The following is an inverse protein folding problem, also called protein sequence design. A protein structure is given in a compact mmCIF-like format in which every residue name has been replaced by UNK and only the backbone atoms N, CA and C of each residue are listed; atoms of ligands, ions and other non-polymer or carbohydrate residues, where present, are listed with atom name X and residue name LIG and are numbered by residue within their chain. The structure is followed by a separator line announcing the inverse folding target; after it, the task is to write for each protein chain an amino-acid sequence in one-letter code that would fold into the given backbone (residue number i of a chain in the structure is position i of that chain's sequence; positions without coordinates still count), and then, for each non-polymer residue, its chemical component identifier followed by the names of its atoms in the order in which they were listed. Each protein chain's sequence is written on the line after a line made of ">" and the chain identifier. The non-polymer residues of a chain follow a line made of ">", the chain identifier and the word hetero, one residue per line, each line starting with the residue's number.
data_IF_857586504662
#
_entry.id   IF_857586504662
#
_cell.length_a   1.000
_cell.length_b   1.000
_cell.length_c   1.000
_cell.angle_alpha   90.00
_cell.angle_beta   90.00
_cell.angle_gamma   90.00
#
_symmetry.space_group_name_H-M   'P 1'
#
loop_
_entity.id
_entity.type
_entity.pdbx_description
1 polymer ?
#
# COMPACT_ATOMS: atom_id res chain seq x y z
N UNK A 1 73.07 -16.59 25.88
CA UNK A 1 73.40 -15.64 26.45
C UNK A 1 73.22 -14.20 25.40
N UNK A 2 72.48 -13.28 25.78
CA UNK A 2 72.40 -12.29 26.34
C UNK A 2 72.92 -11.22 25.39
N UNK A 3 72.47 -9.89 25.03
CA UNK A 3 71.94 -8.81 26.24
C UNK A 3 70.77 -8.06 25.53
N UNK A 4 69.45 -7.40 26.35
CA UNK A 4 69.35 -5.87 25.77
C UNK A 4 70.00 -4.93 26.96
N UNK A 5 69.85 -4.06 27.03
CA UNK A 5 69.37 -2.48 26.16
C UNK A 5 70.44 -1.43 26.60
N UNK A 6 70.28 -0.06 26.50
CA UNK A 6 69.57 0.35 27.44
C UNK A 6 68.27 1.18 27.04
N UNK A 7 67.14 2.22 27.84
CA UNK A 7 66.75 3.05 27.71
C UNK A 7 67.28 4.75 28.54
N UNK A 8 67.40 5.81 27.88
CA UNK A 8 67.21 7.14 29.02
C UNK A 8 65.50 7.76 28.91
N UNK A 9 65.24 7.89 30.29
CA UNK A 9 64.92 8.53 30.73
C UNK A 9 65.43 9.89 31.77
N UNK A 10 64.00 10.78 31.43
CA UNK A 10 64.70 12.30 32.24
C UNK A 10 64.98 13.50 30.94
N UNK A 11 64.33 14.69 31.24
CA UNK A 11 64.09 15.96 32.04
C UNK A 11 62.82 16.68 31.49
N UNK A 12 61.80 16.96 32.68
CA UNK A 12 60.98 18.20 32.18
C UNK A 12 61.98 19.49 33.01
N UNK A 13 61.79 20.47 32.57
CA UNK A 13 60.67 21.33 33.44
C UNK A 13 59.71 22.36 33.25
N UNK A 14 59.17 22.39 34.82
CA UNK A 14 57.81 23.23 34.92
C UNK A 14 57.98 24.56 34.26
N UNK A 15 56.99 25.58 33.88
CA UNK A 15 56.77 26.83 34.39
C UNK A 15 55.27 26.89 34.40
N UNK A 16 54.27 27.08 35.22
CA UNK A 16 53.79 28.28 36.13
C UNK A 16 53.80 29.15 34.43
N UNK A 17 52.70 30.17 35.02
CA UNK A 17 51.75 30.81 35.50
C UNK A 17 50.36 30.72 34.49
N UNK A 18 49.07 31.92 35.09
CA UNK A 18 47.60 31.35 35.57
C UNK A 18 46.42 31.65 34.75
N UNK A 19 45.38 30.89 35.30
CA UNK A 19 44.12 31.42 35.54
C UNK A 19 43.40 32.90 34.97
N UNK A 20 42.77 32.57 33.88
CA UNK A 20 41.38 33.49 33.52
C UNK A 20 40.19 32.65 33.08
N UNK A 21 39.08 32.96 34.21
CA UNK A 21 37.85 32.46 33.77
C UNK A 21 37.40 33.47 33.03
N UNK A 22 36.30 33.28 31.91
CA UNK A 22 35.48 33.85 30.99
C UNK A 22 34.18 33.84 31.78
N UNK A 23 33.73 35.04 31.97
CA UNK A 23 32.50 35.48 33.17
C UNK A 23 31.18 34.73 31.58
N UNK A 24 29.98 34.23 32.17
CA UNK A 24 28.85 34.28 31.06
C UNK A 24 28.11 35.45 31.09
N UNK A 25 28.09 35.48 29.73
CA UNK A 25 27.28 36.95 28.98
C UNK A 25 25.82 36.72 29.32
N UNK A 26 25.12 37.94 29.74
CA UNK A 26 23.76 38.07 29.69
C UNK A 26 23.61 38.37 28.68
N UNK A 27 22.28 37.77 28.24
CA UNK A 27 21.23 38.47 27.19
C UNK A 27 21.12 38.37 25.67
N UNK A 28 20.57 37.51 25.11
CA UNK A 28 19.40 37.77 24.26
C UNK A 28 18.27 36.94 24.04
N UNK A 29 16.69 37.64 24.39
CA UNK A 29 15.55 36.60 23.85
C UNK A 29 15.22 36.76 22.86
N UNK A 30 14.75 36.07 21.76
CA UNK A 30 14.01 36.12 20.21
C UNK A 30 12.98 36.83 20.17
N UNK A 31 12.95 38.05 19.53
CA UNK A 31 11.54 38.63 19.34
C UNK A 31 10.96 37.33 18.37
N UNK A 32 9.35 37.46 18.51
CA UNK A 32 8.79 36.47 17.59
C UNK A 32 7.82 37.55 17.11
N UNK A 33 8.35 37.89 15.68
CA UNK A 33 7.82 38.86 14.57
C UNK A 33 7.75 38.21 13.56
N UNK A 34 7.38 36.49 13.44
CA UNK A 34 7.31 35.47 12.64
C UNK A 34 5.51 35.17 12.28
N UNK A 35 4.56 35.29 13.03
CA UNK A 35 3.24 35.33 12.68
C UNK A 35 2.15 35.93 12.39
N UNK A 36 2.48 37.03 12.37
CA UNK A 36 2.03 38.14 11.31
C UNK A 36 1.94 38.16 9.53
N UNK A 37 3.41 37.54 9.65
CA UNK A 37 3.71 37.88 7.74
C UNK A 37 2.60 36.71 7.21
N UNK A 38 2.73 35.64 7.87
CA UNK A 38 1.47 34.17 7.28
C UNK A 38 0.01 34.70 7.00
N UNK A 39 -0.43 35.25 8.07
CA UNK A 39 -1.64 35.73 8.36
C UNK A 39 -2.23 36.66 6.99
N UNK A 40 -1.10 37.50 5.94
CA UNK A 40 -1.42 38.42 5.15
C UNK A 40 -1.19 37.47 4.21
N UNK A 41 -0.06 36.55 3.86
CA UNK A 41 -0.34 35.73 2.91
C UNK A 41 -1.32 34.48 2.32
N UNK A 42 -1.82 34.20 3.81
CA UNK A 42 -3.30 33.58 3.64
C UNK A 42 -4.20 34.03 3.16
N UNK A 43 -4.30 35.38 3.54
CA UNK A 43 -5.68 36.45 2.91
C UNK A 43 -5.89 36.92 1.76
N UNK A 44 -4.19 36.60 0.90
CA UNK A 44 -4.48 37.65 -0.58
C UNK A 44 -4.59 35.96 -1.58
N UNK A 45 -5.46 34.89 -1.09
CA UNK A 45 -5.59 33.54 -2.19
C UNK A 45 -7.08 33.64 -1.96
N UNK A 46 -8.18 34.51 -1.51
CA UNK A 46 -9.60 34.39 -1.35
C UNK A 46 -10.46 35.02 -2.97
N UNK A 47 -9.70 35.10 -3.42
CA UNK A 47 -10.16 35.96 -4.81
C UNK A 47 -10.52 35.48 -6.34
N UNK A 48 -11.40 35.02 -6.16
CA UNK A 48 -12.50 34.07 -7.32
C UNK A 48 -11.90 33.19 -8.38
N UNK A 49 -12.48 32.01 -8.62
CA UNK A 49 -12.05 31.48 -9.14
C UNK A 49 -12.61 31.25 -10.88
N UNK A 50 -11.87 31.48 -11.70
CA UNK A 50 -11.92 32.01 -13.03
C UNK A 50 -13.07 31.00 -13.81
N UNK A 51 -14.06 30.74 -14.82
CA UNK A 51 -14.64 29.33 -15.09
C UNK A 51 -13.92 28.71 -16.18
N UNK A 52 -13.14 28.03 -16.06
CA UNK A 52 -12.40 26.86 -17.06
C UNK A 52 -13.51 26.46 -17.94
N UNK A 53 -13.13 27.02 -19.18
CA UNK A 53 -13.85 27.50 -20.72
C UNK A 53 -13.90 25.52 -21.08
N UNK A 54 -13.08 24.65 -20.73
CA UNK A 54 -12.74 23.55 -21.28
C UNK A 54 -13.66 22.47 -20.52
N UNK A 55 -14.75 22.50 -19.44
CA UNK A 55 -15.71 21.99 -19.30
C UNK A 55 -17.30 22.67 -20.49
N UNK A 56 -17.25 21.33 -20.80
CA UNK A 56 -18.31 21.72 -22.06
C UNK A 56 -19.58 21.75 -21.12
N UNK A 57 -20.17 23.06 -20.65
CA UNK A 57 -21.37 22.92 -19.90
C UNK A 57 -22.46 22.58 -21.19
N UNK A 58 -22.67 20.85 -20.97
CA UNK A 58 -24.04 20.30 -21.43
C UNK A 58 -25.35 21.37 -20.47
N UNK A 59 -25.35 22.19 -20.95
CA UNK A 59 -26.93 23.09 -19.92
C UNK A 59 -28.24 22.25 -20.27
N UNK A 60 -29.10 21.63 -19.44
CA UNK A 60 -29.99 21.07 -19.14
C UNK A 60 -31.37 21.76 -20.32
N UNK A 61 -30.90 22.77 -21.07
CA UNK A 61 -31.43 23.73 -21.87
C UNK A 61 -31.59 23.60 -23.10
N UNK A 62 -30.69 22.92 -23.64
CA UNK A 62 -30.05 22.12 -25.50
C UNK A 62 -31.03 21.07 -25.35
N UNK A 63 -31.16 19.52 -24.17
CA UNK A 63 -31.94 18.49 -24.14
C UNK A 63 -32.80 18.76 -24.24
N UNK A 64 -34.12 19.84 -23.62
CA UNK A 64 -35.05 20.10 -23.93
C UNK A 64 -35.22 20.92 -25.24
N UNK A 65 -34.52 21.45 -25.88
CA UNK A 65 -35.44 22.39 -26.95
C UNK A 65 -34.52 21.02 -28.18
N UNK A 66 -33.76 20.03 -27.86
CA UNK A 66 -33.60 18.62 -29.01
C UNK A 66 -35.58 17.72 -28.52
N UNK A 67 -35.81 17.75 -27.36
CA UNK A 67 -37.00 17.49 -27.49
C UNK A 67 -37.96 17.41 -27.80
N UNK A 68 -38.10 19.12 -27.59
CA UNK A 68 -39.62 19.41 -28.61
C UNK A 68 -39.39 19.77 -29.97
N UNK A 69 -38.12 19.83 -30.61
CA UNK A 69 -38.30 19.79 -32.11
C UNK A 69 -38.73 17.78 -32.16
N UNK A 70 -38.43 16.43 -31.62
CA UNK A 70 -39.04 15.56 -31.75
C UNK A 70 -40.72 15.49 -31.52
N UNK A 71 -41.02 16.41 -31.11
CA UNK A 71 -42.60 16.16 -31.07
C UNK A 71 -43.48 16.81 -32.06
N UNK A 72 -42.60 17.77 -33.04
CA UNK A 72 -43.46 18.41 -33.78
C UNK A 72 -43.40 17.47 -35.16
N UNK A 73 -43.06 16.26 -35.67
CA UNK A 73 -42.74 16.07 -36.52
C UNK A 73 -44.01 14.80 -37.11
N UNK A 74 -45.31 15.28 -37.54
CA UNK A 74 -46.66 14.40 -38.05
C UNK A 74 -46.33 14.09 -39.41
N UNK A 75 -45.30 13.51 -39.78
CA UNK A 75 -45.45 12.95 -41.62
C UNK A 75 -44.17 12.03 -41.72
N UNK A 76 -44.23 10.63 -41.23
CA UNK A 76 -43.65 10.06 -42.17
C UNK A 76 -44.38 8.32 -42.28
N UNK A 77 -45.56 8.26 -42.86
CA UNK A 77 -46.15 7.06 -42.96
C UNK A 77 -46.00 6.42 -44.46
N UNK A 78 -45.96 5.45 -44.92
CA UNK A 78 -45.86 4.95 -46.15
C UNK A 78 -44.41 4.83 -46.27
N UNK A 79 -43.45 3.45 -47.25
CA UNK A 79 -44.29 2.38 -47.62
C UNK A 79 -43.29 1.22 -46.89
N UNK A 80 -44.19 0.01 -47.54
CA UNK A 80 -42.80 -0.93 -46.91
C UNK A 80 -43.07 -1.94 -48.43
N UNK A 81 -41.80 -2.37 -48.88
CA UNK A 81 -41.20 -3.44 -49.79
C UNK A 81 -39.84 -3.61 -49.69
N UNK A 82 -39.39 -4.77 -49.46
CA UNK A 82 -38.40 -5.65 -49.73
C UNK A 82 -37.79 -6.49 -48.40
N UNK A 83 -37.96 -7.77 -48.23
CA UNK A 83 -38.60 -8.72 -49.89
C UNK A 83 -37.45 -10.02 -49.00
N UNK A 84 -38.40 -11.43 -48.96
CA UNK A 84 -37.69 -12.62 -48.73
C UNK A 84 -37.84 -13.42 -47.48
N UNK A 85 -38.38 -14.32 -47.22
CA UNK A 85 -39.47 -15.50 -47.59
C UNK A 85 -39.60 -16.69 -47.03
N UNK A 86 -40.38 -17.65 -47.67
CA UNK A 86 -40.56 -18.87 -46.55
C UNK A 86 -41.17 -19.03 -45.67
N UNK A 87 -42.30 -19.73 -45.37
CA UNK A 87 -43.03 -20.33 -45.74
C UNK A 87 -44.05 -21.36 -45.60
N UNK A 88 -45.04 -21.44 -46.88
CA UNK A 88 -46.41 -22.78 -47.03
C UNK A 88 -47.36 -22.17 -45.51
N UNK A 89 -48.59 -21.60 -46.26
CA UNK A 89 -50.23 -22.00 -46.19
C UNK A 89 -50.78 -23.21 -46.25
N UNK A 90 -51.32 -24.30 -45.69
CA UNK A 90 -52.31 -25.06 -45.89
C UNK A 90 -53.78 -24.95 -44.85
N UNK A 91 -54.98 -24.44 -45.09
CA UNK A 91 -56.07 -25.01 -45.17
C UNK A 91 -56.83 -25.19 -43.73
N UNK A 92 -57.64 -24.19 -43.50
CA UNK A 92 -58.76 -24.09 -42.44
C UNK A 92 -59.42 -25.18 -42.81
N UNK A 93 -61.18 -25.64 -42.58
CA UNK A 93 -61.59 -25.39 -41.69
C UNK A 93 -62.42 -25.65 -40.19
N UNK A 94 -63.13 -25.47 -39.80
CA UNK A 94 -64.76 -26.02 -38.90
C UNK A 94 -64.22 -25.83 -36.97
N UNK A 95 -65.15 -24.38 -36.70
CA UNK A 95 -66.10 -24.35 -35.70
C UNK A 95 -67.03 -25.48 -35.41
N UNK A 96 -67.58 -25.56 -34.52
CA UNK A 96 -68.04 -24.95 -32.99
C UNK A 96 -67.39 -24.97 -31.70
N UNK A 97 -67.78 -24.15 -30.96
CA UNK A 97 -68.76 -24.33 -29.51
C UNK A 97 -67.12 -24.50 -28.39
N UNK A 98 -67.50 -23.60 -27.44
CA UNK A 98 -67.42 -23.64 -26.10
C UNK A 98 -65.83 -23.92 -25.76
N UNK A 99 -65.10 -23.13 -25.37
CA UNK A 99 -64.64 -23.06 -23.80
C UNK A 99 -64.46 -21.35 -23.32
N UNK A 100 -65.07 -21.07 -22.36
CA UNK A 100 -64.76 -19.72 -22.19
C UNK A 100 -63.36 -20.07 -21.11
N UNK A 101 -62.84 -19.65 -21.82
CA UNK A 101 -60.68 -19.03 -21.00
C UNK A 101 -60.82 -18.08 -21.36
N UNK A 102 -60.37 -17.31 -19.97
CA UNK A 102 -59.68 -15.96 -20.00
C UNK A 102 -58.38 -16.16 -20.04
N UNK A 103 -57.40 -15.08 -20.88
CA UNK A 103 -56.23 -15.15 -20.90
C UNK A 103 -56.23 -13.34 -20.26
N UNK A 104 -55.13 -13.72 -19.71
CA UNK A 104 -54.56 -12.06 -19.14
C UNK A 104 -53.61 -12.03 -17.82
N UNK A 105 -53.25 -13.14 -17.35
CA UNK A 105 -51.98 -12.80 -16.78
C UNK A 105 -50.73 -12.37 -17.81
N UNK A 106 -50.93 -11.08 -18.06
CA UNK A 106 -49.33 -9.94 -18.19
C UNK A 106 -48.37 -10.29 -17.69
N UNK A 107 -47.59 -10.92 -17.57
CA UNK A 107 -46.52 -11.04 -16.92
C UNK A 107 -45.39 -9.60 -17.09
N UNK A 108 -45.78 -8.82 -15.94
CA UNK A 108 -45.25 -8.00 -15.53
C UNK A 108 -43.49 -7.89 -15.76
N UNK A 109 -42.61 -6.82 -16.67
CA UNK A 109 -41.46 -7.40 -16.05
C UNK A 109 -40.85 -6.70 -15.10
N UNK A 110 -40.15 -7.33 -14.17
CA UNK A 110 -40.09 -7.52 -12.42
C UNK A 110 -38.74 -6.03 -12.82
N UNK A 111 -39.44 -5.34 -12.21
CA UNK A 111 -38.55 -4.08 -12.17
C UNK A 111 -37.49 -4.37 -11.02
N UNK A 112 -36.71 -5.34 -11.35
CA UNK A 112 -35.01 -5.57 -11.07
C UNK A 112 -34.50 -4.63 -9.88
N UNK A 113 -33.89 -3.12 -10.59
CA UNK A 113 -33.48 -1.95 -10.47
C UNK A 113 -34.32 -1.47 -8.86
N UNK A 114 -35.48 -1.49 -9.17
CA UNK A 114 -36.61 -0.73 -8.08
C UNK A 114 -36.08 -1.79 -6.62
N UNK A 115 -35.82 -2.87 -6.62
CA UNK A 115 -35.86 -4.01 -5.50
C UNK A 115 -34.21 -3.54 -5.11
N UNK A 116 -33.44 -3.62 -6.27
CA UNK A 116 -32.02 -3.41 -5.54
C UNK A 116 -31.93 -1.97 -4.82
N UNK A 117 -32.71 -0.96 -5.78
CA UNK A 117 -32.49 0.31 -4.81
C UNK A 117 -33.33 0.61 -3.18
N UNK A 118 -34.42 -0.36 -3.11
CA UNK A 118 -35.23 -0.39 -1.87
C UNK A 118 -34.06 -1.16 -0.72
N UNK A 119 -33.69 -2.51 -1.26
CA UNK A 119 -32.50 -3.09 -0.54
C UNK A 119 -31.17 -2.63 -0.20
N UNK A 120 -30.48 -1.61 -1.41
CA UNK A 120 -29.56 -0.65 -0.93
C UNK A 120 -29.81 0.58 0.01
N UNK A 121 -30.29 1.16 0.49
CA UNK A 121 -31.61 2.00 0.82
C UNK A 121 -32.17 1.49 2.55
N UNK A 122 -32.19 -0.03 2.53
CA UNK A 122 -32.41 -0.62 4.02
C UNK A 122 -31.09 -0.75 4.26
N UNK A 123 -29.94 -1.63 3.71
CA UNK A 123 -28.55 -1.47 3.87
C UNK A 123 -27.77 -0.26 4.62
N UNK A 124 -27.95 0.84 4.06
CA UNK A 124 -27.55 1.98 4.40
C UNK A 124 -28.56 2.55 5.67
N UNK A 125 -29.35 2.41 5.95
CA UNK A 125 -30.24 2.90 6.88
C UNK A 125 -30.01 2.15 8.14
N UNK A 126 -29.99 0.54 8.11
CA UNK A 126 -28.96 -0.45 9.22
C UNK A 126 -27.74 0.47 9.34
N UNK A 127 -26.97 0.22 8.47
CA UNK A 127 -25.61 0.73 8.68
C UNK A 127 -25.30 1.91 9.85
N UNK A 128 -26.30 2.89 9.34
CA UNK A 128 -26.22 3.77 9.99
C UNK A 128 -27.11 3.95 11.34
N UNK A 129 -28.24 3.07 11.74
CA UNK A 129 -28.45 2.85 12.87
C UNK A 129 -27.44 2.12 14.16
N UNK A 130 -26.59 0.87 13.12
CA UNK A 130 -25.47 0.53 14.21
C UNK A 130 -24.60 1.27 14.34
N UNK A 131 -24.20 2.54 13.66
CA UNK A 131 -23.40 3.37 13.87
C UNK A 131 -23.83 4.20 15.23
N UNK A 132 -24.86 4.71 15.06
CA UNK A 132 -25.85 5.80 16.63
C UNK A 132 -25.86 4.72 17.43
N UNK A 133 -26.19 3.44 17.49
CA UNK A 133 -26.23 2.31 18.57
C UNK A 133 -25.08 2.27 19.53
N UNK A 134 -24.13 2.13 18.20
CA UNK A 134 -22.48 1.83 19.16
C UNK A 134 -22.14 2.79 19.59
N UNK A 135 -22.42 3.99 19.35
CA UNK A 135 -22.50 4.73 20.80
C UNK A 135 -20.24 5.46 20.91
N UNK A 136 -19.60 4.91 19.83
CA UNK A 136 -18.58 5.41 19.55
C UNK A 136 -18.26 6.78 18.74
N UNK A 137 -18.98 7.77 19.11
CA UNK A 137 -18.53 9.03 17.97
C UNK A 137 -16.90 9.28 18.88
N UNK A 138 -15.76 9.36 18.01
CA UNK A 138 -14.92 9.46 18.14
C UNK A 138 -13.60 10.70 19.22
N UNK A 139 -13.79 10.83 19.71
CA UNK A 139 -13.31 12.18 20.27
C UNK A 139 -12.38 12.91 19.21
N UNK A 140 -12.98 14.00 19.15
CA UNK A 140 -12.03 14.87 18.58
C UNK A 140 -10.71 15.11 19.16
N UNK A 141 -9.64 14.91 18.11
CA UNK A 141 -7.80 15.26 18.92
C UNK A 141 -8.02 16.42 19.95
N UNK A 142 -7.39 16.17 21.14
CA UNK A 142 -7.03 17.21 22.38
C UNK A 142 -6.04 17.92 21.71
N UNK A 143 -5.93 18.96 21.65
CA UNK A 143 -4.63 20.08 21.35
C UNK A 143 -3.10 19.66 22.69
N UNK A 144 -2.50 19.83 22.23
CA UNK A 144 -0.98 19.22 23.50
C UNK A 144 -1.46 20.19 24.16
N UNK A 145 -2.31 20.15 25.73
CA UNK A 145 -1.77 20.75 26.66
C UNK A 145 -0.28 20.81 27.01
N UNK A 146 0.16 22.51 27.27
CA UNK A 146 1.44 23.03 27.36
C UNK A 146 1.73 22.28 29.11
N UNK A 147 2.39 21.38 29.40
CA UNK A 147 3.31 20.93 30.44
C UNK A 147 4.02 21.46 30.67
N UNK A 148 4.52 22.88 31.70
CA UNK A 148 5.07 22.96 32.76
C UNK A 148 5.66 22.81 34.13
N UNK A 149 6.26 22.51 34.91
CA UNK A 149 7.29 20.98 35.54
C UNK A 149 6.83 21.46 37.18
N UNK A 150 6.34 21.52 37.61
CA UNK A 150 6.07 21.59 39.12
C UNK A 150 6.03 20.07 40.11
N UNK A 151 7.62 20.25 41.38
CA UNK A 151 7.89 19.54 41.80
C UNK A 151 6.96 18.56 42.76
N UNK A 152 7.94 17.15 42.58
CA UNK A 152 8.49 16.43 43.96
C UNK A 152 6.60 16.14 44.64
N UNK A 153 6.77 14.43 44.62
CA UNK A 153 6.57 13.87 46.28
C UNK A 153 6.82 12.20 45.39
N UNK A 154 8.41 11.59 46.56
CA UNK A 154 8.45 10.79 46.55
C UNK A 154 7.12 9.52 47.13
N UNK A 155 6.82 8.56 45.70
CA UNK A 155 6.13 7.49 46.80
C UNK A 155 6.86 6.56 45.59
N UNK A 156 7.04 5.31 46.81
CA UNK A 156 8.13 4.08 46.40
C UNK A 156 7.54 3.26 45.49
N UNK A 157 8.28 2.48 44.65
CA UNK A 157 8.37 1.87 44.02
C UNK A 157 7.38 0.51 44.27
N UNK A 158 6.12 -0.29 43.56
CA UNK A 158 6.25 -1.66 43.60
C UNK A 158 7.15 -2.14 42.86
N UNK A 159 7.17 -3.39 43.67
CA UNK A 159 8.33 -4.37 42.84
C UNK A 159 8.13 -4.67 41.69
N UNK A 160 9.00 -4.70 40.77
CA UNK A 160 8.95 -5.09 39.73
C UNK A 160 7.90 -6.40 38.94
N UNK A 161 6.33 -5.47 38.54
CA UNK A 161 6.44 -6.81 37.71
C UNK A 161 7.45 -7.69 36.46
N UNK A 162 7.50 -8.77 36.82
CA UNK A 162 8.32 -9.58 36.66
C UNK A 162 8.14 -9.52 34.36
N UNK A 163 9.30 -8.90 33.84
CA UNK A 163 9.29 -8.38 32.43
C UNK A 163 8.67 -9.92 32.48
N UNK A 164 7.60 -10.08 31.64
CA UNK A 164 7.51 -10.90 30.34
C UNK A 164 7.95 -10.58 29.37
N UNK A 165 9.10 -11.56 29.24
CA UNK A 165 9.81 -12.80 28.68
C UNK A 165 9.29 -11.66 26.90
N UNK A 166 9.41 -10.88 26.46
CA UNK A 166 8.71 -10.52 25.33
C UNK A 166 8.75 -11.83 24.22
N UNK A 167 8.08 -12.31 23.30
CA UNK A 167 7.92 -14.07 22.65
C UNK A 167 9.50 -14.00 22.24
N UNK A 168 10.34 -14.81 22.39
CA UNK A 168 12.01 -14.75 21.73
C UNK A 168 11.53 -14.73 20.29
N UNK A 169 11.97 -13.57 19.74
CA UNK A 169 12.14 -13.31 18.08
C UNK A 169 12.31 -15.01 17.53
N UNK A 170 11.25 -15.14 16.61
CA UNK A 170 11.51 -16.88 16.00
C UNK A 170 13.28 -16.24 15.02
N UNK A 171 13.96 -17.10 15.57
CA UNK A 171 15.19 -17.18 15.37
C UNK A 171 15.35 -17.23 13.68
N UNK A 172 15.58 -15.60 13.20
CA UNK A 172 15.31 -15.26 12.10
C UNK A 172 16.96 -15.72 11.57
N UNK A 173 16.65 -16.91 10.48
CA UNK A 173 17.77 -17.14 9.64
C UNK A 173 18.69 -16.00 8.93
N UNK A 174 20.09 -15.98 9.46
CA UNK A 174 20.23 -14.20 7.79
C UNK A 174 21.42 -15.14 7.84
N UNK A 175 21.24 -14.56 6.32
CA UNK A 175 22.39 -14.81 5.29
C UNK A 175 22.96 -13.33 4.60
N UNK A 176 23.98 -13.49 4.07
CA UNK A 176 24.59 -12.43 2.66
C UNK A 176 24.26 -12.32 1.74
N UNK A 177 24.38 -11.37 0.68
CA UNK A 177 24.25 -11.43 -0.58
C UNK A 177 25.10 -12.18 -1.58
N UNK A 178 25.22 -12.87 -2.33
CA UNK A 178 25.38 -14.26 -3.18
C UNK A 178 25.54 -15.76 -2.50
N UNK A 179 25.35 -15.68 -0.95
CA UNK A 179 25.43 -16.65 0.25
C UNK A 179 23.71 -17.39 -0.01
N UNK A 180 23.37 -18.99 -0.53
CA UNK A 180 22.53 -19.82 -0.10
C UNK A 180 22.46 -19.96 0.90
N UNK A 181 21.30 -19.76 0.90
CA UNK A 181 20.55 -20.80 2.49
C UNK A 181 19.29 -22.11 2.15
N UNK A 182 19.27 -22.67 3.00
CA UNK A 182 18.64 -23.92 2.62
C UNK A 182 17.68 -23.95 3.41
N UNK A 183 16.10 -23.90 3.19
CA UNK A 183 15.34 -24.67 4.35
C UNK A 183 14.26 -24.83 4.07
N UNK A 184 13.65 -26.31 4.79
CA UNK A 184 12.96 -27.31 4.04
C UNK A 184 12.90 -27.87 2.80
N UNK A 185 13.63 -28.26 2.04
CA UNK A 185 14.13 -28.50 0.40
C UNK A 185 13.57 -26.75 -0.48
N UNK A 186 13.79 -25.79 0.25
CA UNK A 186 13.71 -25.03 -0.53
C UNK A 186 14.77 -23.66 -0.56
N UNK A 187 16.16 -24.01 -1.74
CA UNK A 187 17.59 -23.12 -1.49
C UNK A 187 17.12 -21.89 -2.03
N UNK A 188 17.17 -20.54 -1.04
CA UNK A 188 17.03 -19.20 -1.19
C UNK A 188 18.51 -18.75 -1.34
N UNK A 189 18.76 -17.64 -2.53
CA UNK A 189 19.89 -17.47 -3.26
C UNK A 189 19.64 -15.20 -2.69
N UNK A 190 20.14 -14.48 -2.07
CA UNK A 190 19.80 -13.54 -2.26
C UNK A 190 20.90 -13.21 -3.26
N UNK A 191 20.95 -12.40 -4.85
CA UNK A 191 21.63 -12.06 -5.41
C UNK A 191 22.14 -10.57 -5.34
N UNK A 192 21.24 -9.66 -5.55
CA UNK A 192 21.98 -8.54 -5.57
C UNK A 192 20.38 -7.58 -4.62
N UNK A 193 20.97 -5.91 -4.43
CA UNK A 193 19.79 -5.34 -4.03
C UNK A 193 20.38 -3.89 -4.84
N UNK A 194 19.51 -3.56 -5.32
CA UNK A 194 19.84 -1.94 -6.37
C UNK A 194 18.93 -1.02 -5.97
N UNK A 195 19.16 -0.10 -6.18
CA UNK A 195 18.57 1.43 -6.56
C UNK A 195 17.40 1.10 -7.32
N UNK A 196 16.33 1.35 -7.47
CA UNK A 196 16.01 1.93 -8.56
C UNK A 196 14.59 2.25 -8.63
N UNK A 197 13.99 3.20 -9.82
CA UNK A 197 12.31 3.76 -10.22
C UNK A 197 11.46 2.40 -10.12
N UNK A 198 10.34 2.56 -9.45
CA UNK A 198 9.42 1.44 -10.03
C UNK A 198 8.26 2.34 -10.68
N UNK A 199 7.64 1.30 -11.38
CA UNK A 199 6.40 1.73 -12.22
C UNK A 199 5.12 0.50 -11.70
N UNK A 200 4.17 1.46 -10.86
CA UNK A 200 3.11 1.24 -10.92
C UNK A 200 1.58 1.15 -12.21
N UNK A 201 1.06 -0.06 -12.39
CA UNK A 201 0.44 0.42 -13.84
C UNK A 201 -0.91 -0.43 -13.46
N UNK A 202 -1.98 0.38 -13.76
CA UNK A 202 -3.13 0.10 -13.20
C UNK A 202 -4.29 0.30 -15.40
N UNK A 203 -4.42 -0.70 -15.67
CA UNK A 203 -5.05 -1.15 -16.74
C UNK A 203 -6.81 -0.66 -16.27
N UNK A 204 -7.35 -0.04 -17.17
CA UNK A 204 -8.54 0.87 -17.28
C UNK A 204 -9.36 0.17 -18.84
N UNK A 205 -9.29 -1.00 -18.97
CA UNK A 205 -9.80 -1.06 -20.23
C UNK A 205 -8.70 -0.45 -21.65
N UNK A 206 -8.84 0.31 -22.49
CA UNK A 206 -8.14 0.73 -23.61
C UNK A 206 -6.72 1.66 -23.05
N UNK A 207 -7.15 2.77 -21.71
CA UNK A 207 -6.06 3.26 -21.26
C UNK A 207 -5.89 2.72 -19.72
N UNK A 208 -4.09 3.29 -19.87
CA UNK A 208 -3.34 2.79 -18.55
C UNK A 208 -3.26 3.88 -18.08
N UNK A 209 -3.61 3.85 -16.76
CA UNK A 209 -2.36 4.01 -15.31
C UNK A 209 -1.59 4.29 -15.19
N UNK A 210 -0.59 5.46 -14.76
CA UNK A 210 0.99 4.88 -14.51
C UNK A 210 0.98 5.71 -13.24
N UNK A 211 1.98 4.84 -12.38
CA UNK A 211 2.76 5.82 -10.93
C UNK A 211 3.92 5.42 -10.97
N UNK A 212 5.13 6.41 -11.02
CA UNK A 212 6.45 6.18 -11.25
C UNK A 212 6.93 6.07 -9.69
N UNK A 213 8.11 6.06 -8.71
CA UNK A 213 7.88 5.56 -7.46
C UNK A 213 9.86 5.84 -7.88
N UNK A 214 10.47 6.66 -7.42
CA UNK A 214 11.93 6.87 -7.36
C UNK A 214 12.06 6.30 -5.80
N UNK A 215 13.44 6.02 -6.04
CA UNK A 215 14.28 5.80 -4.73
C UNK A 215 14.00 4.54 -4.00
N UNK A 216 13.56 3.90 -4.17
CA UNK A 216 12.80 2.17 -4.16
C UNK A 216 14.33 1.39 -4.01
N UNK A 217 14.07 0.40 -2.93
CA UNK A 217 15.50 -0.99 -2.93
C UNK A 217 14.89 -2.20 -3.59
N UNK A 218 15.02 -2.92 -4.40
CA UNK A 218 15.33 -4.03 -5.32
C UNK A 218 16.00 -5.17 -4.68
N UNK A 219 15.57 -5.88 -4.10
CA UNK A 219 16.06 -7.46 -3.54
C UNK A 219 16.29 -8.01 -4.92
N UNK A 220 17.11 -8.97 -5.57
CA UNK A 220 16.56 -10.12 -5.82
C UNK A 220 16.73 -11.44 -5.60
N UNK A 221 16.02 -11.94 -5.36
CA UNK A 221 16.28 -13.63 -4.71
C UNK A 221 16.34 -14.75 -5.68
N UNK A 222 17.04 -15.26 -6.01
CA UNK A 222 17.06 -16.90 -6.87
C UNK A 222 16.24 -17.59 -5.67
N UNK A 223 15.35 -18.51 -5.88
CA UNK A 223 14.68 -19.63 -5.15
C UNK A 223 14.97 -21.01 -6.18
N UNK A 224 15.02 -21.72 -5.33
CA UNK A 224 15.45 -23.60 -6.05
C UNK A 224 14.83 -24.11 -5.37
N UNK A 225 14.05 -25.01 -5.97
CA UNK A 225 13.28 -26.61 -5.26
C UNK A 225 13.80 -27.55 -5.16
N UNK A 226 14.61 -27.79 -3.99
CA UNK A 226 15.33 -28.89 -3.72
C UNK A 226 14.98 -30.45 -4.23
N UNK A 227 13.26 -30.58 -4.43
CA UNK A 227 12.22 -31.51 -4.14
C UNK A 227 12.85 -32.18 -5.41
N UNK A 228 12.75 -33.23 -5.08
CA UNK A 228 13.03 -34.46 -6.33
C UNK A 228 11.63 -35.12 -7.29
N UNK A 229 10.51 -34.73 -6.32
CA UNK A 229 9.24 -35.74 -6.71
C UNK A 229 7.95 -34.79 -5.80
N UNK A 230 8.61 -33.41 -5.76
CA UNK A 230 7.60 -32.25 -5.08
C UNK A 230 6.59 -31.97 -5.87
N UNK A 231 5.39 -31.36 -5.10
CA UNK A 231 4.29 -30.51 -5.65
C UNK A 231 5.35 -29.06 -6.01
N UNK A 232 4.79 -28.20 -7.17
CA UNK A 232 5.21 -26.79 -7.11
C UNK A 232 4.87 -26.08 -5.88
N UNK A 233 5.94 -25.21 -5.50
CA UNK A 233 5.88 -24.26 -4.27
C UNK A 233 5.55 -23.08 -4.85
N UNK A 234 4.75 -22.23 -4.19
CA UNK A 234 4.75 -20.92 -4.29
C UNK A 234 5.47 -19.79 -3.59
N UNK A 235 6.33 -19.84 -3.28
CA UNK A 235 7.35 -19.30 -1.83
C UNK A 235 6.81 -18.35 -1.56
N UNK A 236 6.60 -16.68 -2.07
CA UNK A 236 6.19 -15.89 -2.27
C UNK A 236 4.80 -15.52 -2.68
N UNK A 237 3.81 -14.45 -2.27
CA UNK A 237 2.67 -13.81 -3.00
C UNK A 237 2.75 -12.57 -2.63
N UNK A 238 2.11 -11.66 -3.86
CA UNK A 238 2.14 -10.24 -2.93
C UNK A 238 1.06 -9.96 -1.89
N UNK A 239 0.32 -10.62 -1.59
CA UNK A 239 -0.69 -11.03 -0.45
C UNK A 239 0.47 -10.47 0.93
N UNK A 240 1.40 -11.54 0.98
CA UNK A 240 2.76 -11.60 2.06
C UNK A 240 3.23 -9.96 2.10
N UNK A 241 3.57 -8.93 1.26
CA UNK A 241 4.44 -8.24 1.44
C UNK A 241 3.50 -7.12 2.16
N UNK A 242 2.31 -7.43 2.28
CA UNK A 242 1.24 -6.30 3.25
C UNK A 242 1.79 -6.45 4.90
N UNK A 243 2.32 -7.78 5.28
CA UNK A 243 2.59 -8.21 6.76
C UNK A 243 3.86 -7.79 7.06
N UNK A 244 3.55 -6.55 7.13
CA UNK A 244 5.19 -5.27 7.90
C UNK A 244 6.06 -5.73 8.75
N UNK A 245 6.12 -7.20 9.40
CA UNK A 245 7.21 -7.31 10.36
C UNK A 245 7.68 -8.79 9.98
N UNK A 246 6.81 -9.47 8.76
CA UNK A 246 7.58 -10.55 8.33
C UNK A 246 8.19 -10.04 6.80
N UNK A 247 7.72 -8.56 6.55
CA UNK A 247 8.82 -8.05 4.87
C UNK A 247 8.34 -6.69 4.77
N UNK A 248 9.97 -6.36 5.88
CA UNK A 248 10.53 -4.81 5.77
C UNK A 248 12.00 -5.01 5.74
N UNK A 249 12.34 -3.65 5.60
CA UNK A 249 13.73 -3.40 5.80
C UNK A 249 14.26 -2.68 7.08
N UNK A 250 14.80 -3.55 7.64
CA UNK A 250 15.37 -3.01 9.09
C UNK A 250 16.54 -2.58 9.05
N UNK A 251 16.58 -0.86 9.18
CA UNK A 251 17.80 0.37 9.03
C UNK A 251 17.94 0.87 10.04
N UNK A 252 19.11 0.34 11.39
CA UNK A 252 18.82 1.18 12.32
C UNK A 252 20.03 2.17 11.87
N UNK A 253 20.32 3.19 12.50
CA UNK A 253 19.06 3.48 13.42
C UNK A 253 17.64 4.32 13.70
N UNK A 254 17.55 4.14 12.32
CA UNK A 254 16.10 4.48 11.30
C UNK A 254 14.86 3.38 11.68
N UNK A 255 13.23 4.13 10.85
CA UNK A 255 12.62 2.81 11.15
C UNK A 255 12.75 1.80 9.87
N UNK A 256 11.76 1.22 10.67
CA UNK A 256 11.61 0.06 8.89
C UNK A 256 10.96 0.49 7.69
N UNK A 257 11.47 -0.08 6.67
CA UNK A 257 11.22 0.68 5.83
C UNK A 257 10.06 -0.63 4.93
N UNK A 258 9.15 -0.06 4.80
CA UNK A 258 7.73 -1.24 4.00
C UNK A 258 8.25 -2.06 2.83
N UNK A 259 7.91 -2.95 2.55
CA UNK A 259 7.66 -3.54 1.03
C UNK A 259 6.60 -2.42 0.52
N UNK A 260 6.90 -2.52 -0.92
CA UNK A 260 6.06 -1.79 -2.03
C UNK A 260 4.73 -3.02 -2.03
N UNK A 261 3.88 -3.09 -1.37
CA UNK A 261 2.43 -3.80 -1.57
C UNK A 261 1.87 -3.19 -1.81
N UNK A 262 0.75 -3.84 -2.83
CA UNK A 262 -0.24 -2.93 -3.61
C UNK A 262 -1.19 -3.60 -3.19
N UNK A 263 -2.71 -3.10 -2.27
CA UNK A 263 -3.96 -3.41 -1.56
C UNK A 263 -4.26 -4.52 -2.65
N UNK A 264 -4.82 -5.60 -2.45
CA UNK A 264 -5.84 -6.96 -3.54
C UNK A 264 -6.75 -6.15 -3.55
N UNK A 265 -6.89 -6.38 -5.09
CA UNK A 265 -8.23 -5.93 -5.92
C UNK A 265 -7.95 -3.99 -6.30
N UNK A 266 -7.03 -3.77 -6.14
CA UNK A 266 -6.60 -2.39 -6.07
C UNK A 266 -6.39 -2.01 -7.94
N UNK A 267 -6.59 -3.25 -8.76
CA UNK A 267 -6.20 -3.09 -10.14
C UNK A 267 -4.66 -2.62 -10.64
N UNK A 268 -3.85 -2.39 -9.50
CA UNK A 268 -2.68 -1.70 -9.85
C UNK A 268 -1.46 -3.19 -9.76
N UNK A 269 -0.52 -2.77 -10.76
CA UNK A 269 0.90 -4.01 -10.74
C UNK A 269 1.78 -3.88 -10.68
N UNK A 270 2.61 -3.44 -10.38
CA UNK A 270 4.05 -3.21 -10.68
C UNK A 270 5.26 -4.01 -11.75
N UNK A 271 5.08 -3.36 -12.55
CA UNK A 271 5.68 -4.10 -13.94
C UNK A 271 6.46 -5.21 -13.76
N UNK A 272 7.50 -4.96 -12.83
CA UNK A 272 8.78 -5.64 -12.64
C UNK A 272 9.24 -6.93 -11.18
N UNK A 273 7.56 -7.03 -10.75
CA UNK A 273 7.55 -7.56 -9.51
C UNK A 273 6.77 -8.85 -9.80
N UNK A 274 7.40 -9.71 -9.95
CA UNK A 274 6.23 -11.50 -9.92
C UNK A 274 7.11 -12.25 -9.31
N UNK A 275 6.17 -13.14 -8.92
CA UNK A 275 5.80 -14.18 -8.11
C UNK A 275 5.78 -16.25 -8.52
N UNK A 276 6.27 -16.14 -9.50
CA UNK A 276 6.90 -17.22 -10.03
C UNK A 276 6.33 -18.76 -9.11
N UNK A 277 5.60 -19.42 -9.78
CA UNK A 277 5.75 -21.02 -8.77
C UNK A 277 7.07 -21.54 -9.29
N UNK A 278 7.65 -22.52 -8.43
CA UNK A 278 8.81 -23.18 -8.44
C UNK A 278 8.42 -24.94 -8.54
N UNK A 279 8.50 -25.48 -9.59
CA UNK A 279 8.77 -27.27 -9.40
C UNK A 279 9.98 -27.51 -8.89
N UNK A 280 9.94 -28.97 -9.31
CA UNK A 280 11.06 -30.24 -8.22
C UNK A 280 12.26 -29.50 -9.16
N UNK A 281 13.33 -28.85 -8.89
CA UNK A 281 14.38 -28.82 -9.34
C UNK A 281 14.67 -27.29 -10.34
N UNK A 282 13.06 -26.83 -10.23
CA UNK A 282 12.99 -25.96 -11.13
C UNK A 282 14.01 -24.39 -10.38
N UNK A 283 14.68 -23.49 -11.11
CA UNK A 283 15.18 -21.82 -10.58
C UNK A 283 14.13 -21.33 -10.86
N UNK A 284 13.83 -20.30 -9.99
CA UNK A 284 13.14 -19.02 -10.53
C UNK A 284 13.66 -17.73 -9.67
N UNK A 285 13.80 -16.71 -10.53
CA UNK A 285 14.20 -15.46 -9.93
C UNK A 285 13.22 -14.58 -9.18
N UNK A 286 13.33 -13.76 -8.40
CA UNK A 286 11.71 -13.36 -7.20
C UNK A 286 12.17 -11.76 -6.88
N UNK A 287 11.82 -10.66 -7.43
CA UNK A 287 12.60 -9.73 -7.39
C UNK A 287 11.51 -8.78 -5.82
N UNK A 288 11.82 -8.51 -4.78
CA UNK A 288 11.68 -7.38 -3.80
C UNK A 288 11.49 -6.16 -3.76
N UNK A 289 10.13 -5.81 -3.61
CA UNK A 289 10.46 -3.77 -3.52
C UNK A 289 10.67 -3.17 -2.14
N UNK A 290 11.10 -2.29 -1.89
CA UNK A 290 10.85 -1.56 -0.28
C UNK A 290 9.52 -0.43 -1.03
N UNK A 291 9.17 0.40 -0.12
CA UNK A 291 8.83 1.69 -0.86
C UNK A 291 10.26 2.73 -1.21
N UNK A 292 9.83 3.86 -1.55
CA UNK A 292 10.18 4.94 -1.46
C UNK A 292 10.92 5.21 0.18
N UNK A 293 12.71 5.26 -0.28
CA UNK A 293 13.42 5.74 0.51
C UNK A 293 13.82 7.23 0.96
N UNK A 294 12.80 7.70 -0.12
CA UNK A 294 13.16 9.50 -0.14
C UNK A 294 14.44 10.14 0.06
N UNK A 295 14.80 10.70 0.86
CA UNK A 295 16.21 11.72 1.23
C UNK A 295 17.05 10.83 1.94
N UNK A 296 16.15 9.27 2.57
CA UNK A 296 17.05 8.60 3.68
C UNK A 296 17.97 8.36 3.65
N UNK A 297 19.39 8.27 3.84
CA UNK A 297 20.41 7.73 4.23
C UNK A 297 20.25 6.51 4.57
N UNK A 298 21.03 5.46 3.67
CA UNK A 298 21.34 4.06 3.82
C UNK A 298 22.43 4.11 4.67
N UNK A 299 22.48 2.90 5.98
CA UNK A 299 23.10 2.57 7.10
C UNK A 299 23.73 1.36 6.43
N UNK A 300 25.26 1.39 7.47
CA UNK A 300 25.67 -0.13 7.24
C UNK A 300 24.79 -0.95 7.94
N UNK A 301 24.73 -2.61 7.35
CA UNK A 301 23.77 -3.32 8.76
C UNK A 301 22.43 -3.39 8.38
N UNK A 302 22.11 -3.08 7.46
CA UNK A 302 20.96 -3.07 7.20
C UNK A 302 20.51 -4.81 7.03
N UNK A 303 18.93 -5.07 7.29
CA UNK A 303 18.46 -7.07 7.38
C UNK A 303 17.59 -6.80 6.41
N UNK A 304 17.13 -6.90 5.16
CA UNK A 304 15.82 -7.67 4.24
C UNK A 304 15.47 -8.63 4.63
N UNK A 305 14.26 -8.60 5.64
CA UNK A 305 13.22 -9.56 6.31
C UNK A 305 12.24 -9.78 5.19
N UNK A 306 12.23 -11.29 5.03
CA UNK A 306 11.07 -11.79 4.59
C UNK A 306 10.68 -13.11 4.68
N UNK A 307 9.52 -13.66 4.87
CA UNK A 307 9.20 -14.89 4.48
C UNK A 307 9.03 -15.96 3.17
N UNK A 308 9.26 -17.28 3.72
CA UNK A 308 9.13 -17.78 2.11
C UNK A 308 8.39 -19.08 2.46
N UNK A 309 7.19 -19.57 1.65
CA UNK A 309 6.42 -20.59 2.04
C UNK A 309 7.36 -21.91 1.49
N UNK A 310 7.70 -22.61 2.57
CA UNK A 310 8.17 -24.58 2.03
C UNK A 310 7.50 -25.03 1.90
N UNK A 311 6.12 -25.46 1.56
CA UNK A 311 5.19 -26.50 1.46
C UNK A 311 4.30 -25.65 0.36
N UNK A 312 3.57 -26.54 -0.24
CA UNK A 312 2.41 -26.56 -1.56
C UNK A 312 1.17 -25.76 -0.73
N UNK A 313 0.51 -25.82 0.41
CA UNK A 313 -0.31 -25.67 1.10
C UNK A 313 -0.25 -23.91 1.54
N UNK A 314 1.31 -23.79 1.69
CA UNK A 314 1.74 -22.50 2.39
C UNK A 314 1.48 -22.12 3.73
N UNK A 315 0.87 -23.33 4.29
CA UNK A 315 0.83 -23.45 6.05
C UNK A 315 2.66 -23.86 6.96
N UNK A 316 3.38 -24.29 6.20
CA UNK A 316 4.88 -23.22 6.83
C UNK A 316 5.44 -22.75 5.72
N UNK A 317 6.40 -21.58 6.82
CA UNK A 317 6.51 -20.49 6.35
C UNK A 317 8.01 -20.05 7.45
N UNK A 318 9.08 -19.58 6.71
CA UNK A 318 9.81 -19.80 7.44
C UNK A 318 10.52 -17.95 7.22
N UNK A 319 11.06 -17.72 8.26
CA UNK A 319 11.61 -16.38 7.89
C UNK A 319 12.78 -16.05 7.70
N UNK A 320 13.57 -15.38 6.71
CA UNK A 320 14.99 -14.99 6.02
C UNK A 320 15.45 -13.40 6.15
N UNK A 321 16.79 -13.24 6.82
CA UNK A 321 17.06 -12.12 6.80
C UNK A 321 18.33 -11.98 6.00
N UNK A 322 18.34 -11.23 4.71
CA UNK A 322 19.83 -10.75 4.15
C UNK A 322 20.42 -9.63 4.66
N UNK A 323 21.60 -9.67 5.23
CA UNK A 323 22.75 -8.07 5.79
C UNK A 323 22.63 -7.53 4.18
N UNK A 324 23.04 -6.81 4.41
CA UNK A 324 23.60 -5.56 2.98
C UNK A 324 23.83 -4.47 3.94
N UNK A 325 24.75 -3.54 3.01
CA UNK A 325 25.14 -2.24 3.39
C UNK A 325 24.89 -1.45 2.15
N UNK A 326 25.38 -0.06 2.01
CA UNK A 326 25.54 1.33 1.13
C UNK A 326 26.49 0.83 0.14
N UNK A 327 27.44 -0.31 0.40
CA UNK A 327 28.63 -0.10 -0.51
C UNK A 327 28.59 -1.74 -1.21
N UNK A 328 27.22 -2.46 -0.91
CA UNK A 328 26.65 -3.47 -1.96
C UNK A 328 25.15 -3.13 -2.71
N UNK A 329 25.02 -1.68 -2.74
CA UNK A 329 24.07 -0.92 -3.75
C UNK A 329 25.09 -0.78 -5.20
N UNK A 330 24.88 -0.82 -6.33
CA UNK A 330 25.92 -0.37 -7.37
C UNK A 330 24.78 0.70 -7.75
#
# INVERSE_FOLDING_TARGET
>A
MAAAPPSSDELRPRSDEPDVAPRPARRRSPDSTTSDEISVLLSSSLDSPEPDPMLGGSSSWDLARAAARQADDPASLTDPTSGLDVGVDLAAPVEPASHREEPGASERPHDWAGLLVRSYASAVTLALGWLLWTGKASPPPAEPAREVPARRRAVEPPPSAVATAAPASPSLRTTGLGRPVVVDGLEVTPLLVLRRGVRAVRSLGEESLVREHDGCLALTVRLKNLSADGERLRPIVAADLVDGDAFAIDAPPGPRVAMFALAPGSGWAVEDQTFPEVGPGEIADVVLLSEPLGDRRLSPGMTWRFRVATDPARERREGLGVTFGPDDIP
#
